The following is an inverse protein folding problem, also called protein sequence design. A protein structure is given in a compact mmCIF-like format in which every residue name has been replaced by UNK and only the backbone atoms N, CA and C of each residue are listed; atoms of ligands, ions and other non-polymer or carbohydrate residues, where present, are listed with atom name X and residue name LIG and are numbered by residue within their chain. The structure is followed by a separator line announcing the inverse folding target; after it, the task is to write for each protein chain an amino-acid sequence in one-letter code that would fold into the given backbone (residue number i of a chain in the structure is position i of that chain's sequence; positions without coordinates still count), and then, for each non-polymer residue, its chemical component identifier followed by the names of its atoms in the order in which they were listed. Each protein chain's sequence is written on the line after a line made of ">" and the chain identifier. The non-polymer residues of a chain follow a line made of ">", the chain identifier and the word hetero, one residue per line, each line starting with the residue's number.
data_IF_636985398039
#
_entry.id   IF_636985398039
#
_cell.length_a   1.000
_cell.length_b   1.000
_cell.length_c   1.000
_cell.angle_alpha   90.00
_cell.angle_beta   90.00
_cell.angle_gamma   90.00
#
_symmetry.space_group_name_H-M   'P 1'
#
loop_
_entity.id
_entity.type
_entity.pdbx_description
1 polymer ?
#
# COMPACT_ATOMS: atom_id res chain seq x y z
N UNK A 1 10.32 -5.67 -18.10
CA UNK A 1 10.50 -4.02 -18.83
C UNK A 1 9.59 -3.37 -17.55
N UNK A 2 10.57 -2.75 -16.86
CA UNK A 2 9.67 -1.78 -15.42
C UNK A 2 8.82 -0.66 -16.29
N UNK A 3 7.86 -0.34 -15.30
CA UNK A 3 6.68 0.30 -16.07
C UNK A 3 7.12 1.94 -15.68
N UNK A 4 6.63 2.16 -16.98
CA UNK A 4 6.92 3.78 -17.19
C UNK A 4 5.97 4.73 -16.38
N UNK A 5 5.15 4.28 -15.78
CA UNK A 5 4.06 5.18 -15.42
C UNK A 5 3.62 4.46 -13.81
N UNK A 6 3.39 5.52 -13.15
CA UNK A 6 2.58 5.29 -11.89
C UNK A 6 1.31 5.98 -11.24
N UNK A 7 1.46 5.35 -10.62
CA UNK A 7 -0.24 6.32 -9.75
C UNK A 7 0.06 6.88 -9.14
N UNK A 8 -0.49 8.55 -9.01
CA UNK A 8 -0.75 9.51 -8.30
C UNK A 8 -1.97 9.82 -7.31
N UNK A 9 -1.91 9.22 -5.81
CA UNK A 9 -3.29 9.49 -5.17
C UNK A 9 -3.34 10.00 -4.51
N UNK A 10 -4.88 11.12 -4.81
CA UNK A 10 -5.25 11.96 -3.62
C UNK A 10 -6.37 11.02 -2.67
N UNK A 11 -5.55 10.80 -1.45
CA UNK A 11 -6.82 10.21 -0.53
C UNK A 11 -8.73 10.93 -0.15
N UNK A 12 -8.23 12.26 0.06
CA UNK A 12 -9.26 13.15 0.44
C UNK A 12 -10.23 13.54 -1.11
N UNK A 13 -9.52 13.56 -1.79
CA UNK A 13 -10.57 13.56 -3.36
C UNK A 13 -10.92 12.03 -4.19
N UNK A 14 -10.42 11.14 -3.73
CA UNK A 14 -10.38 9.81 -4.16
C UNK A 14 -10.32 9.85 -5.63
N UNK A 15 -9.29 10.73 -5.93
CA UNK A 15 -8.61 9.97 -7.81
C UNK A 15 -7.32 9.68 -7.64
N UNK A 16 -7.47 9.15 -8.71
CA UNK A 16 -5.90 9.00 -9.16
C UNK A 16 -5.29 9.43 -10.50
N UNK A 17 -3.96 9.53 -11.13
CA UNK A 17 -3.35 10.34 -11.89
C UNK A 17 -2.38 9.09 -12.43
N UNK A 18 -2.36 9.01 -13.82
CA UNK A 18 -1.43 8.25 -14.33
C UNK A 18 -0.34 9.43 -14.66
N UNK A 19 0.82 8.91 -13.60
CA UNK A 19 2.36 9.64 -14.49
C UNK A 19 3.69 8.94 -15.00
N UNK A 20 4.57 9.64 -15.57
CA UNK A 20 5.65 9.21 -15.73
C UNK A 20 6.20 8.48 -14.29
N UNK A 21 6.56 7.23 -14.56
CA UNK A 21 7.76 7.25 -13.05
C UNK A 21 8.61 8.55 -12.81
N UNK A 22 10.09 9.25 -13.75
CA UNK A 22 10.19 10.48 -13.10
C UNK A 22 9.03 11.56 -12.89
N UNK A 23 8.96 11.81 -12.17
CA UNK A 23 8.56 13.06 -11.88
C UNK A 23 8.73 14.10 -10.89
N UNK A 24 8.38 15.25 -10.98
CA UNK A 24 8.71 15.99 -9.65
C UNK A 24 7.49 15.94 -8.82
N UNK A 25 7.27 16.55 -7.47
CA UNK A 25 6.07 17.06 -6.74
C UNK A 25 4.86 17.18 -7.79
N UNK A 26 3.81 16.76 -7.24
CA UNK A 26 3.13 16.77 -8.14
C UNK A 26 1.51 17.17 -7.73
N UNK A 27 0.61 18.77 -6.74
CA UNK A 27 -0.13 18.76 -6.05
C UNK A 27 -1.68 18.34 -7.20
N UNK A 28 -2.96 17.43 -6.41
CA UNK A 28 -3.56 17.49 -6.79
C UNK A 28 -4.36 19.04 -7.42
N UNK A 29 -4.92 18.61 -8.27
CA UNK A 29 -5.98 19.38 -9.02
C UNK A 29 -7.36 20.02 -8.74
N UNK A 30 -7.35 19.12 -7.41
CA UNK A 30 -8.68 19.61 -7.15
C UNK A 30 -8.49 20.24 -5.67
N UNK A 31 -7.80 19.64 -4.69
CA UNK A 31 -7.42 20.29 -3.22
C UNK A 31 -6.01 21.08 -2.83
N UNK A 32 -5.70 20.78 -4.18
CA UNK A 32 -3.73 21.27 -4.04
C UNK A 32 -2.88 20.50 -3.18
N UNK A 33 -3.67 19.39 -2.27
CA UNK A 33 -2.77 18.72 -1.41
C UNK A 33 -1.68 18.06 -2.23
N UNK A 34 -0.87 17.67 -1.79
CA UNK A 34 0.42 16.33 -2.60
C UNK A 34 -0.56 14.91 -2.65
N UNK A 35 -0.10 14.86 -3.95
CA UNK A 35 -0.35 13.64 -4.67
C UNK A 35 0.73 12.67 -3.54
N UNK A 36 0.16 11.00 -3.35
CA UNK A 36 1.43 10.39 -2.92
C UNK A 36 1.37 9.92 -4.33
N UNK A 37 2.37 9.19 -4.31
CA UNK A 37 3.09 8.01 -5.19
C UNK A 37 2.99 6.88 -4.62
N UNK A 38 1.57 6.35 -5.29
CA UNK A 38 1.19 4.61 -4.83
C UNK A 38 2.10 3.68 -5.49
N UNK A 39 2.62 4.14 -6.91
CA UNK A 39 3.09 2.73 -7.49
C UNK A 39 2.39 2.48 -8.87
N UNK A 40 2.95 1.46 -9.43
CA UNK A 40 2.55 0.77 -10.92
C UNK A 40 1.39 -0.03 -10.44
N UNK A 41 1.43 -0.59 -9.85
CA UNK A 41 0.85 -2.23 -9.89
C UNK A 41 -0.46 -1.80 -8.77
N UNK A 42 -0.63 -0.38 -8.59
CA UNK A 42 -2.18 -0.17 -7.71
C UNK A 42 -3.28 -0.57 -8.77
N UNK A 43 -4.05 -1.39 -8.13
CA UNK A 43 -5.82 -1.57 -8.86
C UNK A 43 -6.55 -0.28 -8.31
N UNK A 44 -6.56 0.70 -8.65
CA UNK A 44 -6.88 2.20 -8.21
C UNK A 44 -8.53 1.41 -8.11
N UNK A 45 -9.39 1.89 -6.48
CA UNK A 45 -10.63 1.58 -6.40
C UNK A 45 -11.66 2.64 -6.97
N UNK A 46 -12.91 2.38 -7.50
CA UNK A 46 -14.04 2.69 -7.80
C UNK A 46 -13.94 4.28 -7.20
N UNK A 47 -13.91 5.26 -7.66
CA UNK A 47 -14.34 6.61 -7.03
C UNK A 47 -15.61 6.61 -5.76
N UNK A 48 -16.81 6.19 -6.11
CA UNK A 48 -17.82 5.82 -5.10
C UNK A 48 -17.41 4.63 -4.23
N UNK A 49 -16.48 3.84 -4.39
CA UNK A 49 -16.44 2.87 -3.61
C UNK A 49 -15.52 3.05 -1.94
N UNK A 50 -16.36 3.62 -1.21
CA UNK A 50 -15.73 3.82 -0.23
C UNK A 50 -14.61 3.14 1.01
N UNK A 51 -15.52 1.58 0.73
CA UNK A 51 -14.63 0.55 1.04
C UNK A 51 -12.99 0.20 1.06
N UNK A 52 -12.84 0.15 -0.75
CA UNK A 52 -11.76 0.26 -0.87
C UNK A 52 -11.10 1.48 -0.98
N UNK A 53 -11.26 2.73 -1.14
CA UNK A 53 -10.70 3.93 -0.64
C UNK A 53 -10.05 3.99 0.91
N UNK A 54 -10.89 3.81 1.93
CA UNK A 54 -10.44 3.73 3.29
C UNK A 54 -9.69 2.09 3.24
N UNK A 55 -9.52 1.02 2.76
CA UNK A 55 -8.52 0.26 3.04
C UNK A 55 -7.21 0.96 1.79
N UNK A 56 -7.22 1.37 1.23
CA UNK A 56 -5.97 2.49 0.16
C UNK A 56 -5.38 3.18 1.27
N UNK A 57 -6.61 4.26 2.16
CA UNK A 57 -5.86 4.83 2.97
C UNK A 57 -4.98 4.50 4.09
N UNK A 58 -5.28 3.23 4.23
CA UNK A 58 -4.99 2.25 5.61
C UNK A 58 -3.53 1.57 5.09
N UNK A 59 -3.61 1.58 3.86
CA UNK A 59 -2.18 0.55 3.56
C UNK A 59 -1.07 2.13 2.97
N UNK A 60 -1.53 3.19 2.25
CA UNK A 60 -0.83 4.05 1.89
C UNK A 60 0.11 5.11 3.47
N UNK A 61 -1.07 4.90 4.03
CA UNK A 61 -0.72 5.75 5.40
C UNK A 61 0.53 4.80 6.32
N UNK A 62 0.39 3.50 6.45
CA UNK A 62 1.81 2.61 7.10
C UNK A 62 2.86 2.65 6.19
N UNK A 63 2.86 3.96 4.90
CA UNK A 63 3.90 3.67 4.36
C UNK A 63 4.12 2.66 3.29
N UNK A 64 3.38 1.53 2.98
CA UNK A 64 3.03 0.32 1.74
C UNK A 64 2.74 0.92 0.46
N UNK A 65 3.58 1.05 -0.50
CA UNK A 65 2.96 1.07 -1.45
C UNK A 65 2.94 -0.12 -2.80
N UNK A 66 2.56 0.57 -3.91
CA UNK A 66 2.45 -0.98 -5.12
C UNK A 66 3.81 -0.77 -5.81
N UNK A 67 4.54 -0.51 -5.44
CA UNK A 67 6.13 -0.73 -6.46
C UNK A 67 6.31 -2.27 -6.23
N UNK A 68 6.73 -2.84 -7.49
CA UNK A 68 7.09 -3.70 -8.25
C UNK A 68 8.47 -4.10 -7.08
N UNK A 69 9.20 -5.70 -7.09
CA UNK A 69 10.54 -5.51 -6.78
C UNK A 69 11.27 -5.75 -7.96
N UNK A 70 12.03 -6.23 -7.94
CA UNK A 70 13.54 -6.14 -9.29
C UNK A 70 12.18 -7.35 -10.30
N UNK A 71 12.89 -7.16 -11.36
CA UNK A 71 12.65 -8.30 -12.69
C UNK A 71 10.82 -8.25 -12.77
N UNK A 72 10.23 -7.62 -12.46
CA UNK A 72 8.36 -7.74 -12.62
C UNK A 72 7.74 -8.27 -11.57
N UNK A 73 8.63 -8.18 -11.09
CA UNK A 73 7.56 -9.10 -9.96
C UNK A 73 6.41 -7.75 -9.25
N UNK A 74 5.51 -7.95 -9.07
CA UNK A 74 4.30 -7.36 -8.28
C UNK A 74 4.99 -6.70 -7.09
N UNK A 75 3.91 -5.60 -6.15
CA UNK A 75 4.27 -5.22 -5.05
C UNK A 75 3.57 -6.27 -3.98
N UNK A 76 3.77 -7.81 -3.83
CA UNK A 76 3.62 -8.67 -3.02
C UNK A 76 1.48 -8.36 -2.47
N UNK A 77 1.36 -9.34 -1.54
CA UNK A 77 0.23 -9.02 -1.18
C UNK A 77 0.06 -7.81 -0.75
N UNK A 78 -0.89 -7.18 -0.93
CA UNK A 78 -1.77 -5.86 0.02
C UNK A 78 -3.45 -5.83 -0.02
N UNK A 79 -3.81 -5.75 1.23
CA UNK A 79 -5.18 -5.71 1.43
C UNK A 79 -5.72 -4.84 0.79
N UNK A 80 -7.42 -5.26 0.25
CA UNK A 80 -8.48 -5.43 -0.49
C UNK A 80 -9.45 -4.75 -0.30
N UNK A 81 -9.79 -5.07 1.49
CA UNK A 81 -10.86 -4.81 1.96
C UNK A 81 -10.23 -4.09 3.49
N UNK A 82 -11.25 -3.53 3.64
CA UNK A 82 -11.03 -3.08 5.16
C UNK A 82 -11.17 -4.11 6.53
N UNK A 83 -11.82 -5.30 6.14
CA UNK A 83 -11.82 -6.61 6.86
C UNK A 83 -10.31 -7.03 6.90
N UNK A 84 -9.90 -7.16 5.51
CA UNK A 84 -8.27 -8.24 5.93
C UNK A 84 -6.99 -6.87 6.75
N UNK A 85 -7.57 -5.49 6.34
CA UNK A 85 -6.86 -4.51 7.33
C UNK A 85 -6.86 -4.60 8.73
N UNK A 86 -8.07 -5.06 9.11
CA UNK A 86 -8.45 -4.82 10.66
C UNK A 86 -7.92 -6.92 10.90
N UNK A 87 -7.68 -7.62 10.25
CA UNK A 87 -6.92 -8.68 10.70
C UNK A 87 -5.73 -8.68 10.59
N UNK A 88 -4.87 -7.66 9.99
CA UNK A 88 -3.66 -7.37 10.29
C UNK A 88 -2.68 -6.39 11.03
N UNK A 89 -4.02 -5.81 11.36
CA UNK A 89 -3.88 -4.59 12.68
C UNK A 89 -4.02 -5.52 14.00
N UNK A 90 -5.14 -6.55 13.96
CA UNK A 90 -5.01 -7.45 15.23
C UNK A 90 -3.66 -8.31 15.20
N UNK A 91 -3.35 -8.47 13.66
CA UNK A 91 -1.57 -9.16 13.47
C UNK A 91 -0.38 -8.69 14.11
N UNK A 92 -0.45 -7.79 13.77
CA UNK A 92 0.32 -6.38 14.92
C UNK A 92 0.27 -6.69 16.41
N UNK A 93 -0.82 -6.42 16.39
CA UNK A 93 -0.81 -6.02 17.72
C UNK A 93 -0.52 -7.61 18.63
N UNK A 94 -0.81 -8.35 17.97
CA UNK A 94 -1.02 -9.76 18.65
C UNK A 94 0.66 -10.41 18.95
N UNK A 95 1.46 -9.40 17.70
CA UNK A 95 3.14 -10.24 17.62
C UNK A 95 4.11 -9.49 17.97
N UNK A 96 3.94 -7.82 18.19
CA UNK A 96 4.07 -6.95 17.94
C UNK A 96 4.67 -6.46 16.53
N UNK A 97 5.06 -7.03 15.55
CA UNK A 97 5.55 -6.23 14.35
C UNK A 97 4.98 -4.78 14.10
N UNK A 98 5.54 -4.75 12.67
CA UNK A 98 5.27 -3.13 12.66
C UNK A 98 4.25 -3.02 11.72
N UNK A 99 3.28 -1.98 11.78
CA UNK A 99 2.20 -2.13 11.00
C UNK A 99 2.49 -2.42 9.23
N UNK A 100 3.51 -2.16 8.99
CA UNK A 100 3.43 -1.54 7.71
C UNK A 100 3.75 -3.38 7.26
N UNK A 101 4.46 -4.10 7.87
CA UNK A 101 5.01 -5.67 7.63
C UNK A 101 3.97 -5.95 7.74
N UNK A 102 2.43 -6.22 8.84
CA UNK A 102 1.52 -6.88 9.09
C UNK A 102 0.49 -6.59 7.98
N UNK A 103 0.32 -5.28 7.76
CA UNK A 103 -0.25 -5.10 6.29
C UNK A 103 0.00 -6.07 4.71
N UNK A 104 1.26 -6.03 4.87
CA UNK A 104 1.90 -7.38 3.86
C UNK A 104 1.77 -8.56 3.97
N UNK A 105 1.55 -8.57 5.36
CA UNK A 105 1.59 -10.71 5.38
C UNK A 105 0.39 -11.16 4.66
N UNK A 106 0.58 -11.90 3.62
CA UNK A 106 -0.74 -12.49 2.69
C UNK A 106 -1.80 -13.32 4.09
N UNK A 107 -0.69 -14.45 4.39
CA UNK A 107 -1.79 -15.08 5.72
C UNK A 107 -1.24 -14.33 7.02
N UNK A 108 -2.53 -13.79 7.56
CA UNK A 108 -2.80 -13.12 8.75
C UNK A 108 -2.64 -14.23 10.24
N UNK A 109 -2.21 -15.34 10.16
CA UNK A 109 -2.87 -16.46 10.70
C UNK A 109 -1.27 -17.16 11.23
N UNK A 110 -0.30 -17.12 10.20
CA UNK A 110 1.17 -17.31 10.84
C UNK A 110 1.74 -16.02 11.66
N UNK A 111 1.94 -16.87 12.64
CA UNK A 111 2.55 -16.18 13.80
C UNK A 111 3.95 -16.06 13.65
N UNK A 112 4.13 -14.72 13.64
CA UNK A 112 6.23 -14.49 13.24
C UNK A 112 6.51 -15.08 14.93
N UNK A 113 7.21 -16.53 14.69
CA UNK A 113 7.53 -17.38 15.45
C UNK A 113 8.57 -17.69 15.14
N UNK A 114 9.46 -17.02 14.39
CA UNK A 114 10.92 -17.64 14.23
C UNK A 114 12.28 -16.01 14.46
N UNK A 115 12.54 -15.19 15.34
CA UNK A 115 13.45 -14.80 15.60
C UNK A 115 14.29 -15.91 15.46
N UNK A 116 15.53 -16.12 14.44
CA UNK A 116 16.23 -16.70 14.66
C UNK A 116 17.35 -16.29 15.72
N UNK A 117 17.76 -16.74 16.39
CA UNK A 117 18.93 -16.18 17.25
C UNK A 117 19.88 -16.03 16.04
N UNK A 118 20.59 -15.39 15.64
CA UNK A 118 21.46 -15.60 15.53
C UNK A 118 22.60 -14.91 16.41
N UNK A 119 23.32 -15.49 17.28
CA UNK A 119 24.33 -15.22 17.78
C UNK A 119 25.71 -15.87 17.31
N UNK A 120 25.95 -14.79 16.62
CA UNK A 120 27.80 -14.59 16.52
C UNK A 120 28.42 -13.86 17.24
#
# INVERSE_FOLDING_TARGET
>A
MYPNRTHLVCLRCRVSFKYPTKHGPVPCPHCRADLIDAGPHLAVPRKLDKAGWRTLTAVLDSGLTFHGGCCGTGPGYRPRTPREVRERILLAERTGMPLAEALATADPTVIAGSRLDVRV
#
